data_IF_088080976595
#
_entry.id   IF_088080976595
#
_cell.length_a   1.000
_cell.length_b   1.000
_cell.length_c   1.000
_cell.angle_alpha   90.00
_cell.angle_beta   90.00
_cell.angle_gamma   90.00
#
_symmetry.space_group_name_H-M   'P 1'
#
loop_
_entity.id
_entity.type
_entity.pdbx_description
1 polymer ?
#
# COMPACT_ATOMS: atom_id res chain seq x y z
N UNK A 1 -6.50 -4.03 -18.61
CA UNK A 1 -6.54 -4.04 -16.88
C UNK A 1 -7.16 -5.23 -16.92
N UNK A 2 -6.86 -6.55 -16.43
CA UNK A 2 -7.81 -7.40 -15.64
C UNK A 2 -8.85 -7.18 -14.99
N UNK A 3 -9.70 -7.82 -15.03
CA UNK A 3 -10.82 -7.91 -14.42
C UNK A 3 -10.57 -7.87 -12.54
N UNK A 4 -11.86 -7.45 -12.36
CA UNK A 4 -12.17 -6.45 -10.84
C UNK A 4 -11.85 -8.15 -10.06
N UNK A 5 -11.07 -8.18 -9.43
CA UNK A 5 -11.09 -9.64 -8.61
C UNK A 5 -11.26 -8.84 -6.84
N UNK A 6 -12.35 -9.22 -6.18
CA UNK A 6 -12.54 -9.00 -5.14
C UNK A 6 -11.56 -9.85 -4.11
N UNK A 7 -11.46 -8.94 -3.11
CA UNK A 7 -10.73 -9.66 -1.74
C UNK A 7 -11.52 -8.61 -0.42
N UNK A 8 -12.04 -9.55 -0.01
CA UNK A 8 -13.04 -8.93 1.17
C UNK A 8 -14.16 -8.27 1.03
N UNK A 9 -14.81 -8.42 0.02
CA UNK A 9 -15.74 -7.70 -1.04
C UNK A 9 -15.41 -6.68 -1.48
N UNK A 10 -14.11 -5.78 -1.50
CA UNK A 10 -13.69 -4.47 -1.90
C UNK A 10 -13.09 -5.51 -3.12
N UNK A 11 -13.88 -4.59 -4.12
CA UNK A 11 -12.82 -5.03 -5.91
C UNK A 11 -11.82 -3.58 -6.02
N UNK A 12 -10.49 -4.63 -6.20
CA UNK A 12 -9.39 -4.03 -6.75
C UNK A 12 -9.02 -3.77 -8.12
N UNK A 13 -8.57 -2.85 -8.08
CA UNK A 13 -7.38 -2.57 -9.41
C UNK A 13 -6.37 -3.28 -9.16
N UNK A 14 -5.83 -4.59 -10.08
CA UNK A 14 -4.65 -5.29 -9.70
C UNK A 14 -3.56 -4.06 -10.83
N UNK A 15 -2.16 -3.69 -10.44
CA UNK A 15 -1.84 -3.50 -11.54
C UNK A 15 -0.96 -4.90 -11.99
N UNK A 16 -0.94 -4.81 -13.35
CA UNK A 16 -0.31 -5.91 -14.59
C UNK A 16 0.92 -6.53 -14.16
N UNK A 17 2.51 -5.48 -13.41
CA UNK A 17 2.88 -5.80 -12.68
C UNK A 17 2.88 -5.11 -10.85
N UNK A 18 3.01 -5.71 -10.06
CA UNK A 18 3.50 -4.72 -8.80
C UNK A 18 4.00 -4.02 -8.71
N UNK A 19 4.24 -2.82 -8.09
CA UNK A 19 4.46 -1.34 -7.72
C UNK A 19 5.60 -1.94 -6.81
N UNK A 20 6.94 -1.37 -7.23
CA UNK A 20 7.61 -1.58 -6.17
C UNK A 20 8.19 -0.60 -5.64
N UNK A 21 8.48 0.03 -4.14
CA UNK A 21 8.35 1.44 -3.59
C UNK A 21 9.71 1.44 -2.82
N UNK A 22 10.76 2.20 -2.91
CA UNK A 22 11.93 2.36 -2.13
C UNK A 22 12.38 3.41 -2.23
N UNK A 23 13.04 4.09 -1.00
CA UNK A 23 14.17 5.39 -1.07
C UNK A 23 15.78 4.64 -1.80
N UNK A 24 16.11 3.38 -1.39
CA UNK A 24 16.96 2.77 -1.57
C UNK A 24 17.31 2.58 -3.13
N UNK A 25 18.52 1.88 -3.50
CA UNK A 25 18.97 1.99 -5.08
C UNK A 25 18.65 0.14 -5.19
N UNK A 26 17.47 0.14 -5.36
CA UNK A 26 17.32 -1.85 -5.71
C UNK A 26 17.57 -1.62 -7.42
N UNK A 27 17.68 -2.99 -8.05
CA UNK A 27 17.87 -3.14 -9.49
C UNK A 27 16.13 -3.66 -9.58
N UNK A 28 15.43 -3.02 -10.65
CA UNK A 28 14.36 -3.17 -11.09
C UNK A 28 13.55 -2.59 -11.03
N UNK A 29 13.54 -1.22 -11.48
CA UNK A 29 12.34 -0.46 -11.94
C UNK A 29 11.76 0.24 -10.32
N UNK A 30 12.32 0.00 -9.39
CA UNK A 30 11.82 0.34 -7.97
C UNK A 30 11.71 1.95 -7.64
N UNK A 31 10.64 2.44 -7.08
CA UNK A 31 10.26 3.98 -6.96
C UNK A 31 10.66 4.16 -5.90
N UNK A 32 10.55 6.01 -5.59
CA UNK A 32 10.77 6.41 -4.22
C UNK A 32 9.05 6.96 -3.91
N UNK A 33 8.10 7.02 -4.86
CA UNK A 33 7.50 7.62 -4.80
C UNK A 33 5.98 6.84 -6.25
N UNK A 34 4.90 6.43 -5.82
CA UNK A 34 3.79 6.25 -7.33
C UNK A 34 2.37 7.33 -6.88
N UNK A 35 2.14 7.69 -8.18
CA UNK A 35 0.84 8.67 -7.75
C UNK A 35 -0.33 7.22 -8.35
N UNK A 36 -1.16 6.87 -7.75
CA UNK A 36 -2.41 6.71 -8.32
C UNK A 36 -3.95 7.46 -8.91
N UNK A 37 -4.07 7.36 -9.68
CA UNK A 37 -4.96 8.67 -10.76
C UNK A 37 -6.28 7.99 -10.24
N UNK A 38 -7.02 9.04 -9.44
CA UNK A 38 -8.42 8.91 -9.51
C UNK A 38 -9.15 10.50 -9.76
N UNK A 39 -10.31 9.75 -10.43
CA UNK A 39 -10.97 11.26 -11.20
C UNK A 39 -12.66 11.24 -10.45
N UNK A 40 -12.83 11.08 -8.77
CA UNK A 40 -13.87 11.32 -8.70
C UNK A 40 -13.44 11.59 -6.97
N UNK A 41 -14.86 11.83 -6.48
CA UNK A 41 -14.66 12.03 -5.11
C UNK A 41 -14.17 10.32 -4.59
N UNK A 42 -13.59 10.26 -2.96
CA UNK A 42 -13.24 9.23 -2.27
C UNK A 42 -13.63 9.36 -0.70
N UNK A 43 -14.48 8.56 0.02
CA UNK A 43 -14.01 8.56 1.46
C UNK A 43 -12.93 8.08 1.39
N UNK A 44 -12.36 6.65 1.04
CA UNK A 44 -11.32 6.35 1.75
C UNK A 44 -10.54 5.44 0.36
N UNK A 45 -9.45 5.02 0.68
CA UNK A 45 -8.69 4.25 -0.15
C UNK A 45 -8.08 3.21 0.57
N UNK A 46 -8.18 2.44 -0.45
CA UNK A 46 -8.10 0.64 0.29
C UNK A 46 -6.77 0.23 -0.54
N UNK A 47 -6.00 -0.19 0.30
CA UNK A 47 -4.19 -0.57 -0.38
C UNK A 47 -3.91 -1.80 -0.07
N UNK A 48 -3.56 -2.82 -1.11
CA UNK A 48 -3.43 -4.22 -1.16
C UNK A 48 -1.87 -3.71 -0.79
N UNK A 49 -1.14 -4.21 0.16
CA UNK A 49 0.37 -3.88 0.47
C UNK A 49 1.33 -4.92 0.80
N UNK A 50 2.18 -4.75 1.10
CA UNK A 50 3.38 -6.34 1.82
C UNK A 50 4.71 -5.39 1.92
N UNK A 51 5.42 -5.54 3.03
CA UNK A 51 6.74 -5.00 2.65
C UNK A 51 7.56 -6.30 2.94
N UNK A 52 8.77 -6.55 1.29
CA UNK A 52 9.94 -7.66 1.22
C UNK A 52 10.52 -7.41 1.81
N UNK A 53 10.48 -6.36 2.61
CA UNK A 53 11.60 -6.53 3.56
C UNK A 53 11.86 -4.81 4.08
N UNK A 54 12.22 -4.80 5.42
CA UNK A 54 12.04 -3.98 6.62
C UNK A 54 13.77 -3.80 7.35
N UNK A 55 14.19 -2.49 7.00
CA UNK A 55 15.23 -2.25 7.97
C UNK A 55 15.04 -2.30 9.44
N UNK A 56 15.97 -2.91 10.64
CA UNK A 56 15.39 -3.52 11.93
C UNK A 56 14.33 -2.19 12.73
N UNK A 57 14.91 -1.20 12.44
CA UNK A 57 14.76 0.32 13.30
C UNK A 57 13.82 0.90 12.59
N UNK A 58 13.42 0.41 11.42
CA UNK A 58 12.18 1.14 10.23
C UNK A 58 11.20 1.32 11.31
N UNK A 59 10.64 2.35 11.69
CA UNK A 59 9.27 3.07 12.30
C UNK A 59 8.21 3.22 11.03
N UNK A 60 8.71 4.25 9.88
CA UNK A 60 7.63 4.66 9.40
C UNK A 60 8.24 3.68 8.08
N UNK A 61 7.40 3.48 7.13
CA UNK A 61 7.56 2.10 6.02
C UNK A 61 6.93 3.25 4.12
N UNK A 62 5.53 3.68 5.03
CA UNK A 62 5.30 4.35 3.74
C UNK A 62 4.32 5.53 4.00
N UNK A 63 3.88 6.48 3.33
CA UNK A 63 3.34 7.81 3.18
C UNK A 63 1.66 7.57 2.47
N UNK A 64 0.79 7.79 2.89
CA UNK A 64 0.24 8.08 1.75
C UNK A 64 -0.69 9.33 1.68
N UNK A 65 -1.09 10.06 0.59
CA UNK A 65 -1.51 11.06 0.53
C UNK A 65 -2.62 11.52 -0.35
N UNK A 66 -3.55 11.97 -0.76
CA UNK A 66 -4.53 12.43 -0.82
C UNK A 66 -4.31 13.42 -1.94
N UNK A 67 -4.24 13.57 -3.26
CA UNK A 67 -3.96 15.17 -4.23
C UNK A 67 -5.19 15.75 -5.09
N UNK A 68 -5.63 16.46 -4.15
CA UNK A 68 -6.66 16.80 -4.79
C UNK A 68 -6.69 17.69 -6.43
N UNK A 69 -8.25 18.14 -6.94
CA UNK A 69 -8.14 18.45 -8.25
C UNK A 69 -7.18 20.21 -8.23
N UNK A 70 -8.14 20.84 -7.23
CA UNK A 70 -7.48 22.03 -6.93
C UNK A 70 -6.00 22.40 -6.52
N UNK A 71 -5.15 21.33 -6.76
CA UNK A 71 -3.74 20.97 -6.66
C UNK A 71 -3.50 21.35 -4.81
N UNK A 72 -4.25 21.35 -3.78
CA UNK A 72 -3.83 21.62 -2.75
C UNK A 72 -3.90 19.47 -2.37
N UNK A 73 -3.32 19.44 -1.17
CA UNK A 73 -2.94 17.84 -0.71
C UNK A 73 -3.23 17.35 0.51
N UNK A 74 -3.47 16.34 0.78
CA UNK A 74 -4.00 16.00 2.33
C UNK A 74 -2.75 16.25 3.67
N UNK A 75 -2.56 15.91 4.32
CA UNK A 75 -1.64 15.98 5.27
C UNK A 75 -1.39 14.10 5.23
N UNK A 76 0.01 13.65 4.86
CA UNK A 76 0.27 12.14 4.69
C UNK A 76 -0.21 11.12 5.83
N UNK A 77 -0.57 10.17 5.86
CA UNK A 77 -1.11 8.93 6.74
C UNK A 77 0.16 8.04 6.21
N UNK A 78 1.22 8.16 7.48
CA UNK A 78 2.21 7.26 7.90
C UNK A 78 1.79 5.32 8.40
N UNK A 79 1.87 4.92 7.28
CA UNK A 79 2.28 3.27 7.70
C UNK A 79 2.98 2.86 8.40
N UNK A 80 2.56 2.42 9.75
CA UNK A 80 4.21 2.12 10.87
C UNK A 80 4.35 0.87 10.24
N UNK A 81 5.88 0.58 10.95
CA UNK A 81 5.85 -1.19 11.04
C UNK A 81 5.38 -1.94 12.03
N UNK A 82 5.31 -2.70 12.24
CA UNK A 82 4.33 -3.37 13.24
C UNK A 82 2.99 -2.98 13.55
N UNK A 83 2.37 -2.05 13.34
CA UNK A 83 0.89 -1.13 13.33
C UNK A 83 0.28 -1.31 12.36
N UNK A 84 0.29 -1.07 10.72
CA UNK A 84 -0.11 -0.65 9.83
C UNK A 84 0.27 -1.41 8.96
N UNK A 85 1.81 -1.98 8.69
CA UNK A 85 2.31 -2.72 7.84
C UNK A 85 3.65 -3.57 8.24
N UNK A 86 3.69 -4.29 7.76
CA UNK A 86 5.17 -4.80 8.28
C UNK A 86 5.74 -5.98 7.39
N UNK A 87 6.83 -6.63 7.91
CA UNK A 87 7.90 -7.64 6.97
C UNK A 87 6.51 -8.64 6.43
N UNK A 88 6.76 -9.12 5.07
CA UNK A 88 5.72 -10.30 4.46
C UNK A 88 6.05 -11.65 5.05
N UNK A 89 7.39 -11.87 5.37
CA UNK A 89 7.67 -12.67 6.27
C UNK A 89 7.44 -13.20 7.11
N UNK A 90 6.35 -14.22 7.49
CA UNK A 90 5.22 -14.40 8.91
C UNK A 90 6.42 -14.89 9.69
N UNK A 91 7.00 -15.97 9.41
CA UNK A 91 7.68 -16.70 10.41
C UNK A 91 8.44 -15.89 11.38
N UNK A 92 8.94 -14.92 10.98
CA UNK A 92 9.98 -13.96 12.29
C UNK A 92 9.39 -13.43 13.08
N UNK A 93 7.46 -13.00 13.00
CA UNK A 93 6.66 -12.06 13.67
C UNK A 93 5.84 -12.88 13.67
N UNK A 94 5.13 -13.92 14.88
CA UNK A 94 4.39 -14.82 15.00
C UNK A 94 3.00 -14.02 15.53
N UNK A 95 3.08 -12.29 16.43
CA UNK A 95 1.91 -11.91 17.24
C UNK A 95 2.14 -10.46 16.56
N UNK A 96 2.46 -9.52 15.31
CA UNK A 96 2.02 -8.81 15.16
C UNK A 96 1.04 -8.91 14.21
N UNK A 97 0.54 -7.55 13.20
CA UNK A 97 -0.56 -7.70 12.36
C UNK A 97 -0.74 -8.95 11.45
N UNK A 98 -2.14 -8.95 11.96
CA UNK A 98 -2.70 -10.28 10.92
C UNK A 98 -2.74 -9.75 9.26
N UNK A 99 -1.86 -10.68 8.13
CA UNK A 99 -2.14 -9.87 7.06
C UNK A 99 -3.87 -10.55 6.48
N UNK A 100 -4.36 -10.04 5.72
CA UNK A 100 -5.18 -10.50 4.65
C UNK A 100 -5.26 -11.51 3.92
N UNK A 101 -4.25 -11.63 3.66
CA UNK A 101 -4.37 -12.70 2.75
C UNK A 101 -2.56 -13.57 2.89
N UNK A 102 -2.77 -14.79 3.24
CA UNK A 102 -1.52 -15.57 3.91
C UNK A 102 -1.25 -16.96 2.40
N UNK A 103 -0.14 -17.21 2.03
CA UNK A 103 0.44 -17.89 1.33
C UNK A 103 1.51 -18.34 1.51
N UNK A 104 1.80 -19.75 1.08
CA UNK A 104 2.74 -20.91 1.52
C UNK A 104 3.57 -21.00 -0.27
N UNK A 105 5.01 -20.57 -0.21
CA UNK A 105 5.83 -21.03 -1.19
C UNK A 105 5.82 -22.48 -1.15
N UNK A 106 6.55 -22.85 -2.63
CA UNK A 106 7.19 -24.38 -2.85
C UNK A 106 7.81 -25.09 -1.62
N UNK A 107 9.04 -23.63 -1.16
CA UNK A 107 10.03 -24.46 0.15
C UNK A 107 9.70 -23.87 1.48
N UNK A 108 7.97 -24.01 1.71
CA UNK A 108 7.25 -24.00 2.69
C UNK A 108 7.42 -23.15 3.38
N UNK A 109 7.71 -21.69 2.95
CA UNK A 109 7.98 -20.45 4.14
C UNK A 109 7.01 -20.08 3.48
N UNK A 110 6.08 -19.03 4.50
CA UNK A 110 4.95 -18.69 4.57
C UNK A 110 4.59 -17.09 4.68
N UNK A 111 4.20 -16.67 3.71
CA UNK A 111 4.12 -15.21 3.22
C UNK A 111 2.69 -14.50 3.33
N UNK A 112 2.88 -13.14 3.96
CA UNK A 112 1.79 -12.49 3.56
C UNK A 112 1.67 -11.14 3.19
N UNK A 113 0.42 -10.52 2.58
CA UNK A 113 -0.20 -9.15 2.19
C UNK A 113 -1.10 -8.99 2.95
N UNK A 114 -1.30 -7.59 3.47
CA UNK A 114 -2.24 -7.02 4.27
C UNK A 114 -2.83 -5.85 3.45
N UNK A 115 -4.47 -5.49 3.63
CA UNK A 115 -5.29 -4.53 3.51
C UNK A 115 -5.21 -3.43 4.39
N UNK A 116 -5.11 -2.55 4.01
CA UNK A 116 -4.54 -1.24 4.74
C UNK A 116 -5.78 -0.02 4.10
N UNK A 117 -6.62 0.42 4.80
CA UNK A 117 -7.50 1.34 4.26
C UNK A 117 -7.12 2.75 5.40
N UNK A 118 -6.75 3.57 3.96
CA UNK A 118 -6.60 4.68 4.55
C UNK A 118 -7.64 6.15 4.06
N UNK A 119 -8.61 6.78 5.00
CA UNK A 119 -9.62 7.74 5.23
C UNK A 119 -9.48 8.98 4.50
N UNK A 120 -9.57 9.39 3.45
CA UNK A 120 -9.62 10.82 2.85
C UNK A 120 -10.41 12.11 3.81
N UNK A 121 -9.19 12.87 4.18
CA UNK A 121 -9.86 13.68 5.58
C UNK A 121 -10.80 14.96 4.85
N UNK A 122 -10.88 14.76 3.28
CA UNK A 122 -11.69 15.65 2.96
C UNK A 122 -12.69 14.74 1.69
N UNK A 123 -13.53 14.08 2.37
CA UNK A 123 -14.33 13.23 1.10
C UNK A 123 -15.12 14.46 0.39
N UNK A 124 -15.48 15.08 0.33
CA UNK A 124 -16.18 16.29 -0.11
C UNK A 124 -15.79 16.90 -1.41
N UNK A 125 -13.84 17.07 -1.59
CA UNK A 125 -12.85 16.96 -2.88
C UNK A 125 -13.29 15.93 -3.81
N UNK A 126 -12.71 16.49 -4.69
CA UNK A 126 -12.90 15.71 -5.99
C UNK A 126 -11.12 15.16 -5.98
N UNK A 127 -10.68 14.04 -5.66
CA UNK A 127 -9.05 13.70 -5.66
C UNK A 127 -8.96 12.95 -7.43
N UNK A 128 -7.76 13.71 -7.59
CA UNK A 128 -6.98 13.62 -8.87
C UNK A 128 -6.07 12.33 -8.71
N UNK A 129 -5.56 11.97 -7.24
CA UNK A 129 -4.67 11.12 -7.25
C UNK A 129 -4.68 10.36 -5.99
N UNK A 130 -3.91 9.45 -5.59
CA UNK A 130 -3.37 9.13 -4.18
C UNK A 130 -1.82 8.69 -4.24
N UNK A 131 -1.19 9.34 -3.82
CA UNK A 131 0.18 9.46 -3.94
C UNK A 131 0.75 8.48 -2.28
N UNK A 132 1.58 7.64 -2.95
CA UNK A 132 2.52 6.23 -2.08
C UNK A 132 3.71 6.76 -2.37
N UNK A 133 4.30 7.06 -0.79
CA UNK A 133 5.91 7.36 -0.85
C UNK A 133 6.49 6.71 -0.18
N UNK A 134 7.60 6.10 -0.63
CA UNK A 134 8.51 5.19 0.12
C UNK A 134 9.11 6.27 1.63
N UNK A 135 9.86 5.01 2.25
CA UNK A 135 10.36 6.28 3.43
C UNK A 135 11.38 5.56 4.14
N UNK A 136 12.43 5.57 3.80
CA UNK A 136 13.87 4.84 3.45
C UNK A 136 14.06 3.72 3.21
N UNK A 137 14.82 2.67 2.94
CA UNK A 137 15.16 2.06 2.77
C UNK A 137 14.51 0.38 2.22
N UNK A 138 12.98 0.51 2.91
CA UNK A 138 12.08 -0.38 3.12
C UNK A 138 11.79 -0.85 1.91
N UNK A 139 11.77 -2.13 1.53
CA UNK A 139 10.82 -2.64 -0.03
C UNK A 139 9.45 -2.77 0.43
N UNK A 140 8.81 -1.68 -0.51
CA UNK A 140 7.38 -1.92 -0.24
C UNK A 140 6.59 -2.20 -1.36
N UNK A 141 5.91 -3.33 -1.60
CA UNK A 141 4.83 -4.27 -3.05
C UNK A 141 3.39 -3.60 -2.71
N UNK A 142 3.21 -2.23 -3.83
CA UNK A 142 1.98 -2.59 -4.11
C UNK A 142 1.22 -3.26 -4.93
N UNK A 143 0.60 -3.93 -4.43
CA UNK A 143 -0.33 -5.29 -5.41
C UNK A 143 -1.38 -4.80 -6.04
N UNK A 144 -2.13 -4.00 -5.22
CA UNK A 144 -3.53 -3.03 -6.07
C UNK A 144 -4.19 -2.34 -5.05
N UNK A 145 -4.81 -1.11 -5.46
CA UNK A 145 -5.71 -0.29 -5.05
C UNK A 145 -7.20 -0.42 -4.91
N UNK A 146 -7.74 0.11 -4.27
CA UNK A 146 -9.46 0.38 -4.61
C UNK A 146 -10.06 1.93 -4.16
N UNK A 147 -10.06 2.57 -4.77
CA UNK A 147 -11.40 3.67 -4.01
C UNK A 147 -12.54 3.71 -3.41
N UNK A 148 -12.92 4.25 -2.65
CA UNK A 148 -14.62 3.63 -1.85
C UNK A 148 -14.98 5.22 -1.94
N UNK A 149 -16.12 5.14 -2.58
CA UNK A 149 -17.15 6.17 -3.13
C UNK A 149 -17.46 6.52 -1.73
N UNK A 150 -17.91 7.62 -1.53
CA UNK A 150 -18.76 8.37 0.08
C UNK A 150 -20.12 7.53 -0.06
#
# INVERSE_FOLDING_TARGET
>A
MQGKTQLERVPFLFAKHPILLSEAVWKGGVLPRVSLKAESPAASVVLLLTAAWVPANAEILTRVSFVYRDGSRSAPRELRNKKELRDWFLATDSRGISPAFRFVSPRMLEYGVFLIEVTNPEPAKEVAAIELEAVGDALIILAGASLRTP
#
